data_IF_288208085590
#
_entry.id   IF_288208085590
#
_cell.length_a   1.000
_cell.length_b   1.000
_cell.length_c   1.000
_cell.angle_alpha   90.00
_cell.angle_beta   90.00
_cell.angle_gamma   90.00
#
_symmetry.space_group_name_H-M   'P 1'
#
loop_
_entity.id
_entity.type
_entity.pdbx_description
1 polymer ?
#
# COMPACT_ATOMS: atom_id res chain seq x y z
N UNK A 1 63.84 27.07 -96.29
CA UNK A 1 64.50 26.71 -95.54
C UNK A 1 65.12 25.31 -94.82
N UNK A 2 65.85 24.15 -94.79
CA UNK A 2 66.16 23.30 -94.25
C UNK A 2 66.99 23.09 -92.88
N UNK A 3 66.63 22.42 -92.07
CA UNK A 3 67.44 22.58 -90.87
C UNK A 3 67.93 20.94 -90.68
N UNK A 4 68.97 21.12 -90.63
CA UNK A 4 70.35 20.11 -90.67
C UNK A 4 70.63 19.92 -89.37
N UNK A 5 70.51 19.13 -88.45
CA UNK A 5 70.57 18.50 -87.13
C UNK A 5 71.90 17.12 -87.32
N UNK A 6 72.97 18.20 -86.82
CA UNK A 6 74.12 17.49 -86.98
C UNK A 6 73.75 16.51 -85.37
N UNK A 7 74.41 15.39 -85.37
CA UNK A 7 74.92 14.43 -84.15
C UNK A 7 76.03 14.05 -84.06
N UNK A 8 76.94 14.29 -83.13
CA UNK A 8 78.34 13.39 -83.10
C UNK A 8 77.96 12.41 -82.22
N UNK A 9 77.88 11.37 -83.12
CA UNK A 9 78.53 9.89 -82.47
C UNK A 9 80.19 9.35 -82.36
N UNK A 10 80.16 8.86 -81.68
CA UNK A 10 81.53 8.12 -81.68
C UNK A 10 82.76 7.38 -82.98
N UNK A 11 81.74 7.30 -83.92
CA UNK A 11 81.80 6.50 -85.26
C UNK A 11 81.92 7.27 -86.26
N UNK A 12 81.28 8.81 -86.14
CA UNK A 12 81.63 9.61 -87.57
C UNK A 12 80.33 10.97 -87.57
N UNK A 13 80.38 11.76 -88.46
CA UNK A 13 79.27 12.90 -88.25
C UNK A 13 78.08 12.15 -89.05
N UNK A 14 76.95 11.86 -88.59
CA UNK A 14 75.41 11.36 -89.37
C UNK A 14 74.82 12.63 -89.19
N UNK A 15 74.06 13.00 -90.66
CA UNK A 15 73.35 14.35 -90.59
C UNK A 15 72.41 13.55 -91.02
N UNK A 16 70.97 14.45 -90.45
CA UNK A 16 69.79 14.86 -91.16
C UNK A 16 69.31 15.65 -91.24
N UNK A 17 69.05 15.87 -92.06
CA UNK A 17 68.43 16.68 -92.78
C UNK A 17 66.34 16.83 -92.83
N UNK A 18 66.41 17.94 -92.06
CA UNK A 18 64.83 17.60 -91.91
C UNK A 18 64.08 18.97 -92.80
N UNK A 19 63.24 18.24 -93.91
CA UNK A 19 63.03 18.97 -95.20
C UNK A 19 61.54 19.66 -94.56
N UNK A 20 60.98 20.88 -95.31
CA UNK A 20 60.52 21.91 -94.48
C UNK A 20 58.97 21.03 -94.54
N UNK A 21 58.43 19.59 -95.08
CA UNK A 21 57.31 19.08 -94.43
C UNK A 21 57.42 18.60 -93.17
N UNK A 22 58.38 17.57 -92.98
CA UNK A 22 58.78 16.83 -91.44
C UNK A 22 58.88 18.46 -89.86
N UNK A 23 59.12 19.75 -90.82
CA UNK A 23 59.53 20.63 -89.84
C UNK A 23 58.17 21.02 -89.09
N UNK A 24 57.15 21.11 -90.89
CA UNK A 24 55.82 21.68 -90.55
C UNK A 24 54.74 20.14 -89.82
N UNK A 25 55.10 18.97 -90.13
CA UNK A 25 54.22 17.85 -89.66
C UNK A 25 54.34 17.55 -88.58
N UNK A 26 56.17 17.89 -87.87
CA UNK A 26 56.50 18.04 -86.63
C UNK A 26 55.66 19.42 -85.20
N UNK A 27 55.57 20.21 -86.35
CA UNK A 27 55.22 21.69 -85.62
C UNK A 27 53.15 21.24 -84.90
N UNK A 28 52.77 20.65 -86.35
CA UNK A 28 51.32 20.55 -86.14
C UNK A 28 51.18 19.40 -85.18
N UNK A 29 51.79 18.59 -85.15
CA UNK A 29 52.19 17.22 -84.15
C UNK A 29 51.84 18.21 -82.64
N UNK A 30 53.69 19.01 -82.30
CA UNK A 30 53.07 19.17 -81.08
C UNK A 30 52.42 20.16 -80.85
N UNK A 31 51.78 21.28 -81.39
CA UNK A 31 51.17 22.56 -81.16
C UNK A 31 49.30 21.74 -81.66
N UNK A 32 49.05 20.85 -82.36
CA UNK A 32 47.86 20.44 -81.92
C UNK A 32 47.69 18.75 -81.62
N UNK A 33 48.12 17.77 -81.36
CA UNK A 33 47.77 16.56 -81.57
C UNK A 33 48.04 16.38 -79.76
N UNK A 34 49.42 17.00 -79.67
CA UNK A 34 49.43 16.82 -77.87
C UNK A 34 48.86 17.50 -76.81
N UNK A 35 48.36 18.86 -77.38
CA UNK A 35 47.21 19.08 -76.45
C UNK A 35 45.87 18.76 -76.37
N UNK A 36 45.63 18.22 -77.88
CA UNK A 36 44.45 17.50 -77.79
C UNK A 36 44.48 15.95 -77.06
N UNK A 37 45.59 15.40 -76.94
CA UNK A 37 46.04 14.32 -76.27
C UNK A 37 45.77 14.35 -74.44
N UNK A 38 46.21 15.40 -74.15
CA UNK A 38 46.59 16.29 -73.07
C UNK A 38 44.90 16.45 -72.36
N UNK A 39 44.11 16.80 -73.29
CA UNK A 39 42.47 17.40 -73.14
C UNK A 39 42.14 15.90 -72.85
N UNK A 40 42.27 14.41 -74.19
CA UNK A 40 41.29 13.71 -74.11
C UNK A 40 42.01 12.98 -72.72
N UNK A 41 43.51 13.21 -72.22
CA UNK A 41 43.78 12.16 -71.02
C UNK A 41 42.74 13.32 -70.23
N UNK A 42 42.97 14.59 -69.90
CA UNK A 42 42.24 15.45 -68.71
C UNK A 42 40.72 15.03 -68.50
N UNK A 43 39.64 14.82 -69.67
CA UNK A 43 38.41 14.38 -69.96
C UNK A 43 38.19 13.34 -69.09
N UNK A 44 39.13 12.06 -69.74
CA UNK A 44 38.86 10.59 -69.58
C UNK A 44 39.62 10.66 -67.60
N UNK A 45 40.67 11.47 -67.21
CA UNK A 45 40.55 11.15 -65.46
C UNK A 45 40.09 12.11 -64.55
N UNK A 46 38.94 13.05 -65.73
CA UNK A 46 37.78 13.73 -64.75
C UNK A 46 36.60 12.92 -64.86
N UNK A 47 36.56 12.63 -66.18
CA UNK A 47 35.28 11.59 -66.09
C UNK A 47 35.02 10.44 -64.87
N UNK A 48 36.57 9.77 -65.03
CA UNK A 48 37.12 8.71 -63.92
C UNK A 48 36.46 9.28 -62.18
N UNK A 49 37.45 10.42 -62.21
CA UNK A 49 37.46 10.76 -60.56
C UNK A 49 35.61 11.37 -60.86
N UNK A 50 34.74 10.44 -61.11
CA UNK A 50 33.79 10.79 -61.11
C UNK A 50 33.20 12.31 -59.96
N UNK A 51 32.75 13.26 -60.52
CA UNK A 51 31.63 14.11 -59.80
C UNK A 51 30.70 13.27 -59.17
N UNK A 52 30.89 12.90 -57.86
CA UNK A 52 29.64 12.73 -57.20
C UNK A 52 28.49 13.63 -57.97
N UNK A 53 27.82 12.73 -58.28
CA UNK A 53 26.38 13.07 -59.34
C UNK A 53 25.97 13.73 -58.11
N UNK A 54 25.15 15.34 -58.29
CA UNK A 54 24.48 15.83 -57.33
C UNK A 54 23.72 15.12 -56.41
N UNK A 55 22.79 14.47 -57.71
CA UNK A 55 21.95 13.00 -57.12
C UNK A 55 22.60 12.23 -55.97
N UNK A 56 23.97 11.98 -55.82
CA UNK A 56 24.22 11.00 -54.64
C UNK A 56 24.85 11.67 -53.56
N UNK A 57 25.04 12.52 -53.67
CA UNK A 57 24.89 13.70 -52.32
C UNK A 57 23.63 14.02 -51.75
N UNK A 58 22.85 14.37 -52.85
CA UNK A 58 21.44 14.33 -52.52
C UNK A 58 20.72 12.88 -51.70
N UNK A 59 20.83 11.86 -52.09
CA UNK A 59 20.43 10.91 -51.67
C UNK A 59 20.74 10.07 -50.04
N UNK A 60 22.01 10.65 -50.13
CA UNK A 60 22.90 10.50 -48.73
C UNK A 60 22.07 11.32 -47.74
N UNK A 61 22.22 12.85 -47.86
CA UNK A 61 21.69 13.21 -47.47
C UNK A 61 20.55 13.33 -46.99
N UNK A 62 19.49 13.10 -47.83
CA UNK A 62 17.99 12.37 -47.66
C UNK A 62 17.98 11.34 -46.44
N UNK A 63 18.50 10.22 -47.09
CA UNK A 63 18.41 8.92 -46.14
C UNK A 63 19.25 9.31 -44.46
N UNK A 64 20.66 10.24 -44.37
CA UNK A 64 20.75 10.31 -43.03
C UNK A 64 19.63 11.52 -42.32
N UNK A 65 18.77 12.52 -43.52
CA UNK A 65 17.77 13.15 -42.78
C UNK A 65 17.07 12.31 -42.53
N UNK A 66 16.75 11.21 -42.98
CA UNK A 66 15.29 10.02 -42.36
C UNK A 66 15.97 9.33 -41.51
N UNK A 67 17.14 8.77 -41.38
CA UNK A 67 17.35 8.34 -39.97
C UNK A 67 17.35 9.28 -38.94
N UNK A 68 17.93 10.30 -38.95
CA UNK A 68 18.47 11.30 -37.93
C UNK A 68 16.81 11.58 -37.38
N UNK A 69 15.58 12.01 -38.35
CA UNK A 69 14.18 11.67 -38.17
C UNK A 69 13.27 10.47 -37.25
N UNK A 70 13.97 9.00 -37.84
CA UNK A 70 13.73 7.81 -37.29
C UNK A 70 13.83 7.83 -35.69
N UNK A 71 15.61 8.46 -35.52
CA UNK A 71 15.82 8.30 -34.16
C UNK A 71 15.04 9.30 -33.30
N UNK A 72 14.55 10.51 -33.73
CA UNK A 72 14.35 11.68 -33.16
C UNK A 72 12.53 10.62 -32.65
N UNK A 73 12.02 10.82 -33.74
CA UNK A 73 10.72 9.77 -33.37
C UNK A 73 10.54 8.68 -32.56
N UNK A 74 11.71 7.79 -32.48
CA UNK A 74 11.78 6.51 -31.33
C UNK A 74 12.31 7.43 -30.23
N UNK A 75 13.22 8.26 -29.96
CA UNK A 75 13.22 9.12 -28.98
C UNK A 75 12.20 9.80 -28.05
N UNK A 76 11.26 10.25 -28.70
CA UNK A 76 10.32 10.91 -28.44
C UNK A 76 9.11 10.01 -28.08
N UNK A 77 9.16 8.92 -28.77
CA UNK A 77 8.33 7.44 -28.13
C UNK A 77 8.59 7.26 -26.58
N UNK A 78 9.75 6.81 -26.63
CA UNK A 78 10.33 6.16 -25.45
C UNK A 78 10.47 7.32 -24.73
N UNK A 79 10.45 8.73 -24.73
CA UNK A 79 10.06 9.72 -23.21
C UNK A 79 8.82 9.84 -23.50
N UNK A 80 7.82 9.55 -24.27
CA UNK A 80 6.19 9.75 -24.07
C UNK A 80 6.00 7.96 -23.31
N UNK A 81 6.26 7.05 -23.49
CA UNK A 81 6.01 5.49 -22.65
C UNK A 81 6.92 6.10 -21.18
N UNK A 82 8.05 6.58 -20.88
CA UNK A 82 8.89 7.05 -19.99
C UNK A 82 7.57 7.77 -18.60
N UNK A 83 7.25 8.88 -19.85
CA UNK A 83 6.51 10.06 -18.79
C UNK A 83 5.21 9.53 -18.45
N UNK A 84 4.77 8.25 -19.33
CA UNK A 84 3.27 7.73 -19.52
C UNK A 84 3.47 6.63 -17.68
N UNK A 85 4.44 5.76 -18.20
CA UNK A 85 4.61 4.89 -16.77
C UNK A 85 4.83 5.59 -15.44
N UNK A 86 5.72 6.32 -15.69
CA UNK A 86 5.94 7.90 -14.73
C UNK A 86 4.60 8.22 -14.00
N UNK A 87 4.00 8.73 -14.40
CA UNK A 87 2.45 9.17 -14.53
C UNK A 87 1.86 7.83 -13.56
N UNK A 88 1.51 6.61 -14.35
CA UNK A 88 1.26 5.89 -13.88
C UNK A 88 1.23 5.67 -12.38
N UNK A 89 2.67 4.87 -12.29
CA UNK A 89 3.38 5.00 -11.04
C UNK A 89 3.14 5.98 -9.72
N UNK A 90 2.88 7.29 -10.30
CA UNK A 90 2.35 8.41 -9.78
C UNK A 90 0.60 8.26 -8.76
N UNK A 91 0.26 8.23 -9.98
CA UNK A 91 -1.40 7.70 -8.95
C UNK A 91 -1.44 6.59 -8.63
N UNK A 92 -0.79 5.38 -8.48
CA UNK A 92 -0.72 4.20 -7.95
C UNK A 92 -0.06 4.57 -6.23
N UNK A 93 1.05 4.98 -6.48
CA UNK A 93 1.54 6.01 -5.11
C UNK A 93 0.69 6.67 -4.41
N UNK A 94 -0.10 7.62 -4.99
CA UNK A 94 -1.09 8.65 -4.48
C UNK A 94 -2.47 8.15 -3.74
N UNK A 95 -2.76 6.82 -4.96
CA UNK A 95 -4.14 6.12 -4.49
C UNK A 95 -3.23 5.30 -2.73
N UNK A 96 -2.27 5.05 -3.06
CA UNK A 96 -1.26 4.04 -1.42
C UNK A 96 -1.30 4.90 -0.48
N UNK A 97 -0.99 6.23 -0.84
CA UNK A 97 -1.11 7.60 0.15
C UNK A 97 -2.44 7.76 0.83
N UNK A 98 -3.43 7.80 0.09
CA UNK A 98 -5.00 8.21 0.57
C UNK A 98 -5.23 6.70 1.33
N UNK A 99 -5.08 5.82 1.15
CA UNK A 99 -5.52 4.22 1.67
C UNK A 99 -4.52 4.54 3.05
N UNK A 100 -3.31 4.54 2.92
CA UNK A 100 -2.51 4.90 4.34
C UNK A 100 -3.35 5.73 5.39
N UNK A 101 -3.64 7.28 5.17
CA UNK A 101 -4.32 7.85 5.86
C UNK A 101 -5.89 7.69 6.33
N UNK A 102 -6.44 6.73 4.99
CA UNK A 102 -7.67 6.63 5.54
C UNK A 102 -7.73 5.23 7.11
N UNK A 103 -6.57 4.24 6.50
CA UNK A 103 -6.20 3.26 7.81
C UNK A 103 -5.59 4.25 8.30
N UNK A 104 -4.97 5.37 8.92
CA UNK A 104 -4.52 5.94 10.09
C UNK A 104 -5.15 6.53 10.89
N UNK A 105 -6.27 7.30 10.06
CA UNK A 105 -8.11 7.37 11.19
C UNK A 105 -8.37 6.72 11.67
N UNK A 106 -8.82 5.39 11.16
CA UNK A 106 -9.34 4.51 11.95
C UNK A 106 -9.06 3.45 12.61
N UNK A 107 -7.29 3.75 12.82
CA UNK A 107 -6.63 3.45 13.52
C UNK A 107 -6.76 4.08 14.76
N UNK A 108 -6.67 5.66 14.52
CA UNK A 108 -6.39 6.31 15.85
C UNK A 108 -8.19 6.42 16.54
N UNK A 109 -8.90 6.15 15.53
CA UNK A 109 -10.54 5.64 16.14
C UNK A 109 -10.29 4.74 17.22
N UNK A 110 -9.85 3.76 16.84
CA UNK A 110 -9.86 2.41 17.10
C UNK A 110 -9.15 1.93 18.46
N UNK A 111 -7.77 2.37 18.59
CA UNK A 111 -7.26 2.68 19.56
C UNK A 111 -7.75 4.05 20.49
N UNK A 112 -8.66 4.75 20.40
CA UNK A 112 -8.99 5.69 21.69
C UNK A 112 -7.44 7.05 21.79
N UNK A 113 -6.67 7.05 20.80
CA UNK A 113 -5.26 8.31 20.33
C UNK A 113 -6.50 9.56 20.47
N UNK A 114 -5.30 10.49 21.23
CA UNK A 114 -6.22 11.78 21.02
C UNK A 114 -5.68 12.16 19.76
N UNK A 115 -7.15 13.10 19.34
CA UNK A 115 -6.90 13.82 17.54
C UNK A 115 -5.27 14.78 17.57
N UNK A 116 -4.73 15.14 18.40
CA UNK A 116 -3.73 15.93 18.85
C UNK A 116 -2.51 15.39 18.18
N UNK A 117 -1.82 14.43 18.81
CA UNK A 117 -0.51 13.61 18.15
C UNK A 117 -0.68 12.95 16.77
N UNK A 118 -1.73 12.79 16.44
CA UNK A 118 -1.80 11.86 15.16
C UNK A 118 -3.01 12.56 14.29
N UNK A 119 -2.59 13.09 13.38
CA UNK A 119 -3.12 14.52 12.07
C UNK A 119 -2.96 13.96 10.76
N UNK A 120 -3.35 12.32 10.73
CA UNK A 120 -2.90 12.09 9.09
C UNK A 120 -3.70 12.78 7.64
N UNK A 121 -4.62 14.02 8.15
CA UNK A 121 -5.01 14.61 7.30
C UNK A 121 -3.78 15.59 7.00
N UNK A 122 -3.26 16.19 7.78
CA UNK A 122 -2.44 17.37 7.31
C UNK A 122 -1.28 16.80 6.96
N UNK A 123 -0.63 17.38 5.86
CA UNK A 123 0.61 17.37 5.18
C UNK A 123 1.65 17.17 5.91
N UNK A 124 2.65 16.81 6.16
CA UNK A 124 4.36 16.67 7.22
C UNK A 124 4.67 17.77 6.10
N UNK A 125 5.10 18.90 7.34
CA UNK A 125 5.92 19.81 6.83
C UNK A 125 7.37 19.40 6.04
N UNK A 126 7.42 19.72 4.84
CA UNK A 126 8.51 19.86 4.40
C UNK A 126 9.75 20.96 4.33
N UNK A 127 10.73 20.86 4.78
CA UNK A 127 11.90 22.18 4.48
C UNK A 127 12.97 21.72 4.72
N UNK A 128 13.88 21.96 4.88
CA UNK A 128 15.67 22.30 5.14
C UNK A 128 16.73 23.08 4.93
N UNK A 129 17.60 23.20 5.26
CA UNK A 129 18.26 24.37 4.86
C UNK A 129 18.74 24.33 3.49
N UNK A 130 18.98 25.33 2.91
CA UNK A 130 19.22 25.23 1.14
C UNK A 130 21.00 24.56 1.03
N UNK A 131 20.77 23.53 0.78
CA UNK A 131 22.46 23.00 -0.04
C UNK A 131 22.83 24.41 -1.25
N UNK A 132 23.76 24.90 -0.72
CA UNK A 132 24.74 25.28 -2.28
C UNK A 132 25.45 24.58 -2.94
N UNK A 133 24.55 23.16 -2.66
CA UNK A 133 25.09 22.13 -3.56
C UNK A 133 24.51 22.19 -5.22
N UNK A 134 25.03 22.52 -6.42
CA UNK A 134 24.54 22.64 -7.28
C UNK A 134 24.12 21.38 -7.96
N UNK A 135 22.17 21.46 -8.10
CA UNK A 135 21.25 20.11 -8.49
C UNK A 135 22.27 19.88 -9.70
N UNK A 136 22.91 18.42 -9.59
CA UNK A 136 22.93 17.68 -10.82
C UNK A 136 21.19 17.15 -11.03
N UNK A 137 20.86 16.94 -12.23
CA UNK A 137 20.03 16.42 -12.51
C UNK A 137 19.93 14.76 -12.66
N UNK A 138 18.94 14.40 -11.40
CA UNK A 138 19.02 12.81 -11.55
C UNK A 138 18.81 12.00 -12.51
N UNK A 139 20.05 11.19 -13.39
CA UNK A 139 18.94 10.46 -14.34
C UNK A 139 17.55 9.74 -14.02
N UNK A 140 17.28 9.63 -15.05
CA UNK A 140 15.70 9.37 -15.46
C UNK A 140 15.85 7.56 -14.74
N UNK A 141 16.74 6.89 -14.90
CA UNK A 141 16.46 5.65 -13.92
C UNK A 141 16.86 5.97 -12.49
N UNK A 142 17.35 6.37 -12.10
CA UNK A 142 17.48 6.10 -10.30
C UNK A 142 16.53 7.37 -9.86
N UNK A 143 15.53 8.15 -10.58
CA UNK A 143 14.50 8.45 -10.45
C UNK A 143 13.39 6.92 -10.10
N UNK A 144 13.53 6.35 -11.38
CA UNK A 144 12.11 5.06 -11.43
C UNK A 144 12.49 4.31 -10.21
N UNK A 145 14.00 3.93 -10.20
CA UNK A 145 14.23 3.02 -9.02
C UNK A 145 13.82 3.82 -7.83
N UNK A 146 14.17 4.67 -7.39
CA UNK A 146 13.30 5.60 -6.12
C UNK A 146 11.86 5.53 -6.00
N UNK A 147 11.06 5.70 -7.00
CA UNK A 147 10.17 5.59 -7.07
C UNK A 147 9.52 4.13 -6.55
N UNK A 148 10.46 3.12 -7.09
CA UNK A 148 10.13 1.79 -6.82
C UNK A 148 10.25 0.56 -5.72
N UNK A 149 11.47 1.90 -5.08
CA UNK A 149 11.91 1.72 -3.57
C UNK A 149 10.48 2.24 -3.02
N UNK A 150 10.42 3.62 -3.31
CA UNK A 150 9.23 4.20 -2.31
C UNK A 150 7.60 3.39 -2.55
N UNK A 151 7.46 2.67 -3.61
CA UNK A 151 6.44 2.17 -4.14
C UNK A 151 6.27 0.85 -3.03
N UNK A 152 7.54 0.11 -3.21
CA UNK A 152 7.40 -0.97 -2.25
C UNK A 152 7.47 -0.91 -0.69
N UNK A 153 7.78 0.23 -0.13
CA UNK A 153 8.20 0.79 0.91
C UNK A 153 6.59 1.07 1.65
N UNK A 154 6.01 2.23 1.21
CA UNK A 154 4.64 2.19 0.75
C UNK A 154 3.26 0.73 1.12
N UNK A 155 3.44 0.00 0.39
CA UNK A 155 3.48 -1.38 0.52
C UNK A 155 3.56 -2.25 1.64
N UNK A 156 4.54 -2.01 2.05
CA UNK A 156 5.34 -3.12 3.45
C UNK A 156 4.15 -2.40 4.26
N UNK A 157 4.46 -0.74 4.81
CA UNK A 157 3.43 0.04 5.63
C UNK A 157 2.10 -0.35 5.64
N UNK A 158 1.47 -0.55 4.64
CA UNK A 158 0.24 -0.20 4.28
C UNK A 158 -0.03 -2.14 4.79
N UNK A 159 0.62 -2.98 4.39
CA UNK A 159 0.29 -4.17 5.27
C UNK A 159 0.70 -4.63 6.51
N UNK A 160 1.69 -3.88 7.16
CA UNK A 160 1.68 -3.88 8.80
C UNK A 160 0.85 -3.36 9.22
N UNK A 161 0.38 -1.91 8.89
CA UNK A 161 -1.06 -1.44 9.17
C UNK A 161 -2.15 -1.86 9.15
N UNK A 162 -2.48 -2.74 8.09
CA UNK A 162 -3.82 -4.08 7.95
C UNK A 162 -3.25 -5.13 9.03
N UNK A 163 -2.50 -5.31 9.57
CA UNK A 163 -1.82 -6.15 10.38
C UNK A 163 -2.79 -5.82 11.67
N UNK A 164 -1.91 -4.57 12.08
CA UNK A 164 -2.50 -3.51 13.32
C UNK A 164 -4.22 -3.63 13.33
N UNK A 165 -4.38 -3.31 12.59
CA UNK A 165 -5.89 -2.95 12.28
C UNK A 165 -6.60 -4.21 12.34
N UNK A 166 -6.48 -5.57 12.46
CA UNK A 166 -7.16 -6.78 12.70
C UNK A 166 -6.95 -7.14 13.98
N UNK A 167 -5.60 -6.99 14.43
CA UNK A 167 -4.97 -7.03 15.90
C UNK A 167 -5.84 -5.87 16.66
N UNK A 168 -6.03 -4.98 16.48
CA UNK A 168 -7.02 -4.15 16.81
C UNK A 168 -8.51 -4.42 17.25
N UNK A 169 -9.12 -4.82 15.84
CA UNK A 169 -10.46 -5.01 15.80
C UNK A 169 -10.90 -6.22 16.74
N UNK A 170 -10.25 -7.24 16.58
CA UNK A 170 -10.05 -8.28 17.29
C UNK A 170 -10.07 -8.20 18.49
N UNK A 171 -9.06 -7.49 19.43
CA UNK A 171 -8.91 -6.83 20.45
C UNK A 171 -10.39 -6.00 21.32
N UNK A 172 -10.86 -5.48 20.71
CA UNK A 172 -12.07 -4.60 20.98
C UNK A 172 -13.82 -5.82 20.51
N UNK A 173 -13.52 -6.63 19.51
CA UNK A 173 -14.30 -7.80 19.59
C UNK A 173 -14.11 -8.34 20.89
N UNK A 174 -13.00 -9.11 21.23
CA UNK A 174 -12.81 -9.93 22.78
C UNK A 174 -12.99 -8.90 23.81
N UNK A 175 -13.30 -7.94 24.14
CA UNK A 175 -13.31 -6.81 24.55
C UNK A 175 -15.15 -6.77 25.20
N UNK A 176 -15.74 -6.94 23.64
CA UNK A 176 -16.97 -6.36 23.74
C UNK A 176 -17.76 -7.87 24.36
N UNK A 177 -16.95 -9.21 24.16
CA UNK A 177 -17.90 -10.33 24.28
C UNK A 177 -17.09 -11.28 25.75
N UNK A 178 -16.50 -10.47 25.94
CA UNK A 178 -15.69 -10.69 27.47
C UNK A 178 -16.81 -10.15 28.89
N UNK A 179 -16.82 -11.03 29.18
CA UNK A 179 -18.08 -10.68 30.87
C UNK A 179 -17.62 -9.64 31.71
N UNK A 180 -17.34 -8.36 31.56
CA UNK A 180 -16.67 -7.33 32.15
C UNK A 180 -17.63 -6.34 32.93
N UNK A 181 -17.60 -6.27 34.13
CA UNK A 181 -18.06 -5.17 34.26
C UNK A 181 -19.55 -5.27 35.51
N UNK A 182 -20.56 -4.73 36.29
CA UNK A 182 -21.67 -4.77 36.97
C UNK A 182 -22.85 -4.51 36.24
N UNK A 183 -23.66 -5.94 36.60
CA UNK A 183 -24.89 -6.15 36.03
C UNK A 183 -25.91 -4.96 36.03
N UNK A 184 -26.01 -4.47 37.10
CA UNK A 184 -26.54 -3.00 38.01
C UNK A 184 -26.07 -1.76 38.37
N UNK A 185 -26.44 -0.78 37.83
CA UNK A 185 -25.87 0.50 38.29
C UNK A 185 -26.04 1.13 39.62
N UNK A 186 -26.94 0.45 40.24
CA UNK A 186 -27.48 0.15 42.22
C UNK A 186 -27.45 -0.57 42.44
N UNK A 187 -27.64 -0.35 43.94
CA UNK A 187 -27.28 -1.39 44.91
C UNK A 187 -26.28 -1.93 45.36
N UNK A 188 -25.82 -3.05 46.03
CA UNK A 188 -24.73 -3.91 47.02
C UNK A 188 -24.82 -5.09 46.89
N UNK A 189 -23.67 -5.58 46.89
CA UNK A 189 -23.15 -6.90 46.97
C UNK A 189 -23.81 -7.47 48.28
N UNK A 190 -25.09 -8.44 47.93
CA UNK A 190 -25.44 -8.99 49.34
C UNK A 190 -24.72 -10.20 49.95
N UNK A 191 -24.60 -10.73 49.00
CA UNK A 191 -24.12 -12.36 49.12
C UNK A 191 -23.28 -12.47 48.06
N UNK A 192 -21.70 -13.22 47.95
CA UNK A 192 -21.17 -13.66 47.66
C UNK A 192 -20.74 -14.98 46.82
N UNK A 193 -19.87 -15.24 45.90
CA UNK A 193 -20.08 -16.69 45.12
C UNK A 193 -19.04 -17.83 46.24
N UNK A 194 -19.47 -19.29 46.30
CA UNK A 194 -19.12 -19.80 47.25
C UNK A 194 -19.84 -20.21 48.29
N UNK A 195 -19.08 -21.11 49.67
CA UNK A 195 -19.71 -21.38 50.52
C UNK A 195 -20.84 -20.40 51.83
N UNK A 196 -21.41 -20.66 51.61
CA UNK A 196 -22.70 -19.81 52.77
C UNK A 196 -23.31 -20.30 53.71
N UNK A 197 -24.20 -19.86 54.44
CA UNK A 197 -24.92 -20.60 55.35
C UNK A 197 -26.54 -19.95 53.82
N UNK A 198 -27.03 -21.53 54.25
CA UNK A 198 -28.33 -21.50 53.43
C UNK A 198 -29.66 -20.70 53.88
N UNK A 199 -29.91 -19.66 53.10
CA UNK A 199 -30.85 -18.85 54.01
C UNK A 199 -32.45 -19.30 54.49
N UNK A 200 -32.90 -20.86 53.64
CA UNK A 200 -33.61 -21.18 53.69
C UNK A 200 -33.74 -22.69 55.01
N UNK A 201 -32.74 -22.74 55.14
CA UNK A 201 -32.79 -24.20 55.63
C UNK A 201 -31.28 -24.71 56.72
N UNK A 202 -31.16 -23.80 56.64
CA UNK A 202 -29.68 -22.92 57.98
C UNK A 202 -28.53 -24.02 57.96
N UNK A 203 -28.11 -24.57 56.85
CA UNK A 203 -27.50 -25.66 56.71
C UNK A 203 -25.77 -25.02 55.67
N UNK A 204 -24.67 -25.27 55.76
CA UNK A 204 -24.08 -24.87 54.58
C UNK A 204 -24.42 -24.97 53.16
N UNK A 205 -24.64 -23.81 52.32
CA UNK A 205 -24.63 -23.98 51.05
C UNK A 205 -23.75 -23.98 49.71
N UNK A 206 -23.55 -24.04 49.14
CA UNK A 206 -23.28 -23.61 47.88
C UNK A 206 -23.63 -22.45 47.18
N UNK A 207 -23.09 -21.18 46.98
CA UNK A 207 -23.97 -20.78 45.62
C UNK A 207 -22.97 -20.03 44.73
N UNK A 208 -23.63 -20.38 43.32
CA UNK A 208 -23.13 -20.54 42.20
C UNK A 208 -23.26 -18.51 41.72
N UNK A 209 -23.54 -18.36 42.44
CA UNK A 209 -23.25 -16.55 41.80
C UNK A 209 -22.78 -15.76 42.63
N UNK A 210 -23.15 -14.38 42.73
CA UNK A 210 -23.23 -12.99 43.16
C UNK A 210 -24.32 -12.74 43.08
N UNK A 211 -25.11 -11.86 44.46
CA UNK A 211 -26.07 -11.54 44.28
C UNK A 211 -26.34 -9.97 44.67
N UNK A 212 -26.93 -9.12 43.98
CA UNK A 212 -27.12 -7.76 44.19
C UNK A 212 -28.56 -7.81 44.72
N UNK A 213 -28.51 -6.70 45.71
CA UNK A 213 -29.58 -6.37 46.00
C UNK A 213 -29.42 -4.76 45.84
N UNK A 214 -31.09 -4.22 45.22
CA UNK A 214 -31.29 -3.25 44.84
C UNK A 214 -32.97 -3.24 45.09
N UNK A 215 -33.92 -2.11 43.95
CA UNK A 215 -35.03 -1.53 44.20
C UNK A 215 -35.68 -2.62 43.13
N UNK A 216 -36.90 -3.32 43.64
CA UNK A 216 -37.67 -3.90 42.68
C UNK A 216 -37.86 -3.18 41.46
N UNK A 217 -38.01 -3.79 40.39
CA UNK A 217 -38.50 -3.28 38.97
C UNK A 217 -37.16 -1.86 38.34
N UNK A 218 -35.59 -2.56 39.11
CA UNK A 218 -34.61 -1.81 38.58
C UNK A 218 -33.92 -2.49 37.08
N UNK A 219 -33.53 -1.73 36.50
CA UNK A 219 -32.90 -2.12 35.25
C UNK A 219 -31.66 -3.55 35.62
N UNK A 220 -31.70 -4.62 34.63
CA UNK A 220 -30.63 -5.55 35.00
C UNK A 220 -29.90 -5.24 33.63
N UNK A 221 -28.00 -5.16 33.00
CA UNK A 221 -27.88 -4.77 31.62
C UNK A 221 -27.03 -6.06 32.04
N UNK A 222 -26.67 -6.24 30.72
CA UNK A 222 -25.98 -7.57 30.00
C UNK A 222 -24.53 -6.84 29.96
N UNK A 223 -23.25 -8.04 30.77
CA UNK A 223 -22.22 -7.71 30.99
C UNK A 223 -21.34 -7.33 29.57
N UNK A 224 -21.78 -8.00 28.91
CA UNK A 224 -20.94 -8.70 27.63
C UNK A 224 -22.07 -8.62 26.45
N UNK A 225 -21.82 -8.15 25.12
CA UNK A 225 -22.47 -8.38 23.59
C UNK A 225 -22.71 -10.45 23.36
N UNK A 226 -23.53 -10.48 22.78
CA UNK A 226 -24.02 -12.12 22.95
C UNK A 226 -25.38 -12.48 22.55
N UNK A 227 -25.76 -13.40 22.50
CA UNK A 227 -26.98 -14.24 21.81
C UNK A 227 -27.66 -14.45 23.22
N UNK A 228 -29.17 -14.37 23.17
CA UNK A 228 -29.85 -15.11 24.73
C UNK A 228 -30.36 -16.31 23.82
N UNK A 229 -29.83 -17.11 25.13
CA UNK A 229 -30.01 -18.61 24.97
C UNK A 229 -31.22 -19.08 25.62
N UNK A 230 -31.57 -18.62 26.42
CA UNK A 230 -32.79 -18.49 27.34
C UNK A 230 -33.61 -17.95 28.04
N UNK A 231 -34.97 -17.80 27.83
CA UNK A 231 -35.63 -16.46 28.65
C UNK A 231 -36.86 -17.34 29.40
N UNK A 232 -36.89 -17.73 30.60
CA UNK A 232 -38.07 -18.43 31.07
C UNK A 232 -37.56 -18.54 32.60
N UNK A 233 -38.76 -18.95 33.24
CA UNK A 233 -38.51 -19.83 34.56
C UNK A 233 -38.06 -21.01 34.17
N UNK A 234 -36.83 -21.09 35.55
CA UNK A 234 -36.70 -22.01 35.39
C UNK A 234 -35.88 -22.34 37.45
N UNK A 235 -36.25 -23.73 37.55
CA UNK A 235 -36.31 -24.09 39.10
C UNK A 235 -35.38 -23.36 39.99
N UNK A 236 -35.48 -22.91 41.00
CA UNK A 236 -34.41 -22.14 41.74
C UNK A 236 -34.47 -20.78 41.49
N UNK A 237 -33.70 -20.76 39.96
CA UNK A 237 -33.50 -19.49 39.69
C UNK A 237 -34.82 -18.08 39.52
N UNK A 238 -36.32 -19.14 39.46
CA UNK A 238 -37.46 -18.35 39.10
C UNK A 238 -37.19 -17.61 37.35
N UNK A 239 -37.39 -16.35 37.05
CA UNK A 239 -37.26 -15.79 35.80
C UNK A 239 -35.81 -15.93 35.47
N UNK A 240 -34.98 -16.55 34.44
CA UNK A 240 -33.53 -16.22 34.42
C UNK A 240 -33.74 -15.55 33.01
N UNK A 241 -32.77 -14.94 32.87
CA UNK A 241 -32.19 -14.78 31.07
C UNK A 241 -30.73 -15.37 31.41
N UNK A 242 -30.34 -15.87 30.02
CA UNK A 242 -28.63 -16.27 30.01
C UNK A 242 -28.67 -16.05 28.68
N UNK A 243 -27.26 -15.90 28.37
CA UNK A 243 -26.82 -14.96 27.49
C UNK A 243 -25.26 -15.64 27.22
N UNK A 244 -25.28 -15.98 25.96
CA UNK A 244 -23.86 -16.97 25.72
C UNK A 244 -23.50 -15.69 24.99
N UNK A 245 -22.16 -15.78 25.00
CA UNK A 245 -21.02 -14.28 24.32
C UNK A 245 -20.17 -15.34 23.70
N UNK A 246 -20.01 -16.43 23.54
CA UNK A 246 -19.14 -17.03 22.67
C UNK A 246 -18.20 -16.99 23.39
N UNK A 247 -16.70 -17.80 22.50
CA UNK A 247 -15.90 -17.94 23.57
C UNK A 247 -15.83 -18.67 24.69
N UNK A 248 -16.49 -19.67 24.92
CA UNK A 248 -16.97 -20.14 25.98
C UNK A 248 -17.11 -19.71 27.53
N UNK A 249 -17.97 -18.72 27.04
CA UNK A 249 -18.19 -17.57 28.17
C UNK A 249 -20.06 -17.17 28.06
N UNK A 250 -20.72 -17.79 28.92
CA UNK A 250 -22.24 -17.10 29.32
C UNK A 250 -22.68 -16.90 30.64
N UNK A 251 -23.76 -15.93 30.80
CA UNK A 251 -23.42 -15.30 32.03
C UNK A 251 -25.55 -15.51 32.18
N UNK A 252 -25.70 -15.29 33.15
CA UNK A 252 -27.10 -15.90 33.60
C UNK A 252 -27.44 -14.64 34.61
N UNK A 253 -28.94 -14.21 34.91
CA UNK A 253 -29.67 -13.38 35.45
C UNK A 253 -31.07 -14.32 36.32
N UNK A 254 -30.63 -14.02 37.17
CA UNK A 254 -32.08 -15.29 38.23
C UNK A 254 -32.57 -13.91 38.81
N UNK A 255 -33.60 -14.30 39.24
CA UNK A 255 -34.61 -14.09 40.07
C UNK A 255 -35.45 -12.18 39.68
N UNK A 256 -35.33 -12.53 38.21
CA UNK A 256 -36.10 -11.42 37.26
C UNK A 256 -37.48 -11.18 37.15
N UNK A 257 -38.05 -10.12 37.66
CA UNK A 257 -39.68 -9.62 37.46
C UNK A 257 -39.93 -9.72 36.11
N UNK A 258 -39.31 -9.01 35.41
CA UNK A 258 -39.88 -9.32 33.80
C UNK A 258 -38.60 -9.41 32.63
N UNK A 259 -38.84 -9.82 31.66
CA UNK A 259 -38.10 -10.16 30.53
C UNK A 259 -37.71 -8.58 29.57
N UNK A 260 -37.46 -8.24 29.10
CA UNK A 260 -36.94 -7.61 27.64
C UNK A 260 -36.76 -7.72 26.50
N UNK A 261 -36.16 -9.15 26.74
CA UNK A 261 -35.27 -10.03 25.60
C UNK A 261 -36.16 -11.32 25.53
N UNK A 262 -35.64 -11.46 24.23
CA UNK A 262 -36.23 -13.12 23.92
C UNK A 262 -35.27 -14.27 23.32
N UNK A 263 -35.75 -14.96 23.34
CA UNK A 263 -34.45 -16.07 23.48
C UNK A 263 -34.05 -16.01 21.43
N UNK A 264 -33.12 -16.13 21.57
CA UNK A 264 -32.06 -15.37 20.31
C UNK A 264 -32.06 -14.02 19.83
N UNK A 265 -32.69 -13.20 20.52
CA UNK A 265 -31.89 -11.59 20.57
C UNK A 265 -30.24 -11.41 20.63
N UNK A 266 -29.99 -11.23 19.30
CA UNK A 266 -28.50 -10.42 19.76
C UNK A 266 -28.55 -9.46 20.46
N UNK A 267 -27.82 -9.16 21.45
CA UNK A 267 -27.30 -8.22 22.52
C UNK A 267 -26.22 -7.51 23.07
N UNK A 268 -26.32 -6.09 22.85
CA UNK A 268 -24.98 -5.58 23.38
C UNK A 268 -24.66 -5.15 24.67
N UNK A 269 -23.33 -5.27 24.66
CA UNK A 269 -22.84 -4.97 26.57
C UNK A 269 -23.53 -4.08 26.64
N UNK A 270 -24.27 -3.79 28.09
CA UNK A 270 -24.23 -2.56 28.56
C UNK A 270 -25.97 -2.40 27.87
N UNK A 271 -26.64 -3.47 27.32
CA UNK A 271 -28.37 -3.37 27.01
C UNK A 271 -28.95 -3.81 28.27
N UNK A 272 -30.24 -3.17 28.48
CA UNK A 272 -31.15 -3.58 29.57
C UNK A 272 -31.51 -4.60 28.60
N UNK A 273 -31.56 -5.94 29.74
CA UNK A 273 -32.14 -7.59 29.23
C UNK A 273 -33.89 -8.30 30.38
N UNK A 274 -33.60 -7.11 31.46
CA UNK A 274 -34.69 -7.41 32.27
C UNK A 274 -34.85 -6.82 33.39
N UNK A 275 -35.78 -6.64 33.97
CA UNK A 275 -35.91 -5.93 35.58
C UNK A 275 -35.51 -6.88 36.61
N UNK A 276 -34.95 -6.44 37.68
CA UNK A 276 -34.71 -7.17 39.18
C UNK A 276 -35.84 -7.62 39.52
N UNK A 277 -36.51 -8.66 40.06
CA UNK A 277 -37.73 -9.28 40.95
C UNK A 277 -37.14 -9.93 42.14
N UNK A 278 -37.97 -10.74 42.80
CA UNK A 278 -37.78 -11.71 43.67
C UNK A 278 -38.80 -13.01 43.45
N UNK A 279 -38.94 -13.52 42.16
CA UNK A 279 -38.89 -14.82 41.33
C UNK A 279 -38.46 -15.84 42.03
N UNK A 280 -38.76 -16.90 42.34
CA UNK A 280 -38.46 -18.44 42.16
C UNK A 280 -38.05 -18.73 43.96
N UNK A 281 -36.39 -19.05 44.06
CA UNK A 281 -35.89 -19.09 45.32
C UNK A 281 -35.67 -17.38 45.97
N UNK A 282 -36.14 -16.73 46.53
CA UNK A 282 -35.48 -15.51 46.79
C UNK A 282 -36.10 -15.22 47.87
N UNK A 283 -35.15 -14.16 48.85
CA UNK A 283 -35.89 -13.65 50.11
C UNK A 283 -36.22 -12.19 50.20
N UNK A 284 -36.09 -11.65 49.05
CA UNK A 284 -36.47 -10.44 48.89
C UNK A 284 -35.78 -9.75 46.90
N UNK A 285 -35.88 -8.28 46.78
CA UNK A 285 -35.22 -7.92 45.56
C UNK A 285 -34.05 -8.09 45.19
N UNK A 286 -33.81 -8.95 44.48
CA UNK A 286 -31.86 -8.91 44.06
C UNK A 286 -32.11 -9.75 42.94
N UNK A 287 -30.63 -9.42 42.47
CA UNK A 287 -30.36 -9.99 40.91
C UNK A 287 -29.45 -11.10 41.42
N UNK A 288 -29.70 -12.66 41.16
CA UNK A 288 -28.68 -13.51 41.18
C UNK A 288 -27.80 -13.69 39.84
N UNK A 289 -26.76 -13.79 39.67
CA UNK A 289 -26.07 -13.32 38.50
C UNK A 289 -24.68 -13.97 38.51
N UNK A 290 -24.30 -14.97 37.48
CA UNK A 290 -23.55 -16.16 37.48
C UNK A 290 -23.05 -16.03 36.33
N UNK A 291 -21.61 -16.25 35.88
CA UNK A 291 -20.50 -16.66 35.07
C UNK A 291 -20.29 -18.07 34.58
N UNK A 292 -20.70 -18.22 33.28
CA UNK A 292 -19.84 -19.70 33.14
C UNK A 292 -19.32 -19.70 31.89
N UNK A 293 -17.81 -20.36 32.44
CA UNK A 293 -16.91 -20.62 31.27
C UNK A 293 -16.72 -22.02 31.52
N UNK A 294 -16.98 -22.06 29.58
CA UNK A 294 -16.79 -23.85 29.53
C UNK A 294 -17.46 -24.69 30.04
N UNK A 295 -18.83 -24.11 29.86
CA UNK A 295 -20.07 -24.53 30.64
C UNK A 295 -20.05 -25.39 32.11
N UNK A 296 -18.88 -24.77 33.01
CA UNK A 296 -18.39 -24.63 34.56
C UNK A 296 -19.07 -23.10 35.06
N UNK A 297 -19.58 -22.98 36.26
CA UNK A 297 -19.71 -21.85 36.93
C UNK A 297 -18.93 -21.63 37.90
N UNK A 298 -18.20 -20.21 37.93
CA UNK A 298 -17.13 -19.60 38.04
C UNK A 298 -17.54 -18.20 39.00
N UNK A 299 -16.46 -18.28 39.68
CA UNK A 299 -16.63 -16.87 40.42
C UNK A 299 -16.80 -15.55 39.90
N UNK A 300 -18.06 -14.84 39.75
CA UNK A 300 -17.90 -13.70 39.61
C UNK A 300 -17.91 -12.37 39.67
N UNK A 301 -16.77 -12.59 40.58
CA UNK A 301 -16.22 -11.59 41.31
C UNK A 301 -14.67 -10.65 40.22
N UNK A 302 -14.27 -11.75 39.65
CA UNK A 302 -13.08 -11.33 38.70
C UNK A 302 -13.21 -10.68 37.66
N UNK A 303 -14.94 -10.96 37.49
CA UNK A 303 -15.36 -10.36 35.68
C UNK A 303 -15.71 -8.98 36.34
N UNK A 304 -16.47 -8.93 37.44
CA UNK A 304 -17.04 -7.46 38.27
C UNK A 304 -16.32 -6.44 38.32
N UNK A 305 -15.25 -7.21 38.24
CA UNK A 305 -14.04 -5.75 38.66
C UNK A 305 -12.90 -5.58 37.61
N UNK A 306 -13.04 -6.67 36.91
CA UNK A 306 -12.38 -6.34 35.77
C UNK A 306 -12.21 -5.80 34.57
N UNK A 307 -11.42 -4.71 34.26
CA UNK A 307 -10.86 -3.66 33.41
C UNK A 307 -10.39 -4.36 32.11
N UNK A 308 -11.56 -4.94 30.94
CA UNK A 308 -11.13 -5.52 29.70
C UNK A 308 -10.10 -4.57 29.19
N UNK A 309 -9.59 -3.34 29.23
CA UNK A 309 -8.31 -2.94 28.56
C UNK A 309 -7.03 -3.44 29.75
N UNK A 310 -7.20 -3.86 30.62
CA UNK A 310 -6.34 -4.67 31.33
C UNK A 310 -5.76 -6.05 31.43
N UNK A 311 -7.13 -6.82 31.00
CA UNK A 311 -6.77 -8.46 30.52
C UNK A 311 -6.19 -8.76 28.96
N UNK A 312 -6.45 -7.10 27.81
CA UNK A 312 -5.25 -7.40 26.20
C UNK A 312 -4.98 -6.91 25.97
N UNK A 313 -4.22 -5.92 27.43
CA UNK A 313 -2.94 -5.17 26.62
C UNK A 313 -2.01 -5.06 27.87
N UNK A 314 -1.68 -6.56 28.24
CA UNK A 314 -0.42 -6.85 29.29
C UNK A 314 0.69 -7.96 28.49
N UNK A 315 0.24 -7.89 27.16
CA UNK A 315 1.20 -8.43 26.52
C UNK A 315 1.50 -8.23 25.13
N UNK A 316 2.24 -7.07 24.89
CA UNK A 316 2.57 -6.91 23.44
C UNK A 316 3.89 -6.18 23.86
#
# INVERSE_FOLDING_TARGET
MNIILVRNTKSGFGHVTLTQGVVFALSVTLVVIVPLVFLAIGYMAGSKHGTLAPGALYENLHTELQLQRAKVDDSVRNARDNMNALALRLGQMQAQAIRLDALGDRLTKMADLDKGEFNFKQRPGVGGPESNDKLTPLPVSDFVSALETLSKQLENRSQQLGVLEALLMNRNLQAEVFPAGRPVESGWISSYFGNRTDPFKGGVGHHGGIDFAGKDGSPIKVVASGIVTFAGDRAGYGNLVEVNHGNGYATRYGHCREFLVAVGDTVKKGQEISLMGSTGRSTGPHLHFEVVRNGTIVNPREYIDAKPAELFGADI
#
